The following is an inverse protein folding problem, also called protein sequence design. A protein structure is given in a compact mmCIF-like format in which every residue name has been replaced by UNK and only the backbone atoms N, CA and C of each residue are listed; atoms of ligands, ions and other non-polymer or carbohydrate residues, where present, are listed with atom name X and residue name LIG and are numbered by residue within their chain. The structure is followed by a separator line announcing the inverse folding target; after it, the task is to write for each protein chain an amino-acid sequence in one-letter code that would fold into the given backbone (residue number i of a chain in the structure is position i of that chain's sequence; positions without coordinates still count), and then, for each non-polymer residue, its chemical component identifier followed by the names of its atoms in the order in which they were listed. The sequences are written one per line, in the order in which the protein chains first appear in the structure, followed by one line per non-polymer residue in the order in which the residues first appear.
data_IF_682352918731
#
_entry.id   IF_682352918731
#
_cell.length_a   1.000
_cell.length_b   1.000
_cell.length_c   1.000
_cell.angle_alpha   90.00
_cell.angle_beta   90.00
_cell.angle_gamma   90.00
#
_symmetry.space_group_name_H-M   'P 1'
#
loop_
_entity.id
_entity.type
_entity.pdbx_description
1 polymer ?
#
# COMPACT_ATOMS: atom_id res chain seq x y z
N UNK A 1 -3.01 -10.42 -4.81
CA UNK A 1 -2.57 -9.30 -6.02
C UNK A 1 -3.50 -8.47 -5.56
N UNK A 2 -5.05 -8.87 -6.34
CA UNK A 2 -5.61 -7.17 -6.20
C UNK A 2 -6.14 -7.14 -5.18
N UNK A 3 -6.34 -7.76 -3.88
CA UNK A 3 -6.22 -6.73 -2.38
C UNK A 3 -5.24 -5.79 -2.09
N UNK A 4 -4.07 -6.34 -2.18
CA UNK A 4 -2.88 -5.52 -1.93
C UNK A 4 -3.23 -4.02 -3.24
N UNK A 5 -3.42 -4.45 -4.31
CA UNK A 5 -3.48 -3.46 -5.16
C UNK A 5 -4.89 -2.43 -4.89
N UNK A 6 -6.36 -2.96 -4.19
CA UNK A 6 -7.21 -2.30 -3.61
C UNK A 6 -6.94 -1.43 -2.35
N UNK A 7 -5.93 -1.88 -2.00
CA UNK A 7 -5.16 -1.15 -0.50
C UNK A 7 -4.44 -0.12 -1.33
N UNK A 8 -3.54 -0.46 -1.94
CA UNK A 8 -2.27 0.56 -2.47
C UNK A 8 -3.26 1.76 -2.70
N UNK A 9 -4.65 2.01 -3.80
CA UNK A 9 -5.48 2.66 -3.97
C UNK A 9 -6.06 3.51 -2.88
N UNK A 10 -5.47 3.36 -1.41
CA UNK A 10 -6.22 3.90 -0.50
C UNK A 10 -5.00 4.73 -0.18
N UNK A 11 -4.04 4.83 -0.26
CA UNK A 11 -2.78 5.36 -0.09
C UNK A 11 -2.32 6.71 -1.45
N UNK A 12 -2.36 6.40 -2.36
CA UNK A 12 -2.26 7.61 -3.45
C UNK A 12 -3.10 7.20 -4.41
N UNK A 13 -3.18 8.17 -5.56
CA UNK A 13 -4.04 7.85 -7.47
C UNK A 13 -2.75 7.40 -8.42
N UNK A 14 -1.47 7.57 -7.68
CA UNK A 14 -0.19 7.36 -8.66
C UNK A 14 0.15 5.78 -7.95
N UNK A 15 0.49 4.57 -8.69
CA UNK A 15 1.10 3.40 -8.30
C UNK A 15 2.56 3.31 -9.11
N UNK A 16 3.33 3.46 -8.08
CA UNK A 16 5.10 2.86 -8.68
C UNK A 16 5.00 1.51 -8.64
N UNK A 17 5.83 0.92 -9.67
CA UNK A 17 6.08 -0.37 -10.28
C UNK A 17 7.56 -0.02 -10.13
N UNK A 18 8.16 -1.20 -9.39
CA UNK A 18 9.64 -1.78 -9.56
C UNK A 18 9.75 -2.88 -9.92
N UNK A 19 10.32 -3.63 -10.80
CA UNK A 19 10.46 -4.86 -10.86
C UNK A 19 12.15 -5.18 -11.00
N UNK A 20 12.77 -5.89 -10.11
CA UNK A 20 13.75 -6.69 -10.02
C UNK A 20 14.26 -7.95 -10.45
N UNK A 21 15.09 -8.98 -10.96
CA UNK A 21 14.96 -10.20 -11.07
C UNK A 21 14.48 -11.01 -9.80
N UNK A 22 14.71 -10.49 -8.21
CA UNK A 22 14.06 -11.11 -7.34
C UNK A 22 12.31 -11.19 -6.60
N UNK A 23 12.23 -9.98 -7.55
CA UNK A 23 10.72 -9.29 -6.94
C UNK A 23 10.23 -7.94 -7.45
N UNK A 24 8.74 -8.03 -7.66
CA UNK A 24 8.03 -6.73 -8.00
C UNK A 24 7.40 -6.12 -6.80
N UNK A 25 8.04 -4.61 -6.82
CA UNK A 25 7.22 -3.71 -5.94
C UNK A 25 6.12 -3.01 -6.39
N UNK A 26 5.28 -3.00 -5.41
CA UNK A 26 4.00 -2.18 -5.76
C UNK A 26 4.07 -1.15 -4.94
N UNK A 27 4.50 0.36 -5.12
CA UNK A 27 4.28 1.34 -3.86
C UNK A 27 3.12 2.42 -4.00
N UNK A 28 2.74 3.60 -2.92
CA UNK A 28 1.57 4.48 -3.12
C UNK A 28 1.95 4.88 -2.12
N UNK A 29 2.26 6.86 -2.51
CA UNK A 29 2.00 7.71 -1.52
C UNK A 29 1.02 8.65 -1.63
N UNK A 30 0.48 9.23 -0.51
CA UNK A 30 -0.35 9.95 -0.42
C UNK A 30 -0.46 11.62 -0.87
N UNK A 31 -1.07 12.39 -1.40
CA UNK A 31 -0.89 13.59 -1.55
C UNK A 31 -0.14 14.27 -0.83
N UNK A 32 -0.63 14.46 0.23
CA UNK A 32 0.25 14.67 1.78
C UNK A 32 1.84 14.83 2.15
N UNK A 33 1.95 13.36 1.66
CA UNK A 33 3.39 13.13 1.82
C UNK A 33 3.26 12.31 3.61
N UNK A 34 2.26 12.24 3.73
CA UNK A 34 2.23 11.79 5.51
C UNK A 34 1.62 10.45 5.30
N UNK A 35 1.59 9.17 4.56
CA UNK A 35 1.00 8.11 4.45
C UNK A 35 2.01 6.98 3.04
N UNK A 36 2.75 6.34 3.34
CA UNK A 36 3.29 5.13 2.34
C UNK A 36 2.81 3.89 2.10
N UNK A 37 2.50 3.18 1.26
CA UNK A 37 2.54 1.72 1.29
C UNK A 37 3.45 1.55 0.64
N UNK A 38 4.29 0.11 0.58
CA UNK A 38 4.80 -0.80 -0.44
C UNK A 38 4.20 -2.58 -0.49
N UNK A 39 3.93 -2.92 -0.89
CA UNK A 39 3.81 -4.47 -1.20
C UNK A 39 4.69 -5.00 -2.08
N UNK A 40 5.60 -5.84 -1.74
CA UNK A 40 6.62 -6.53 -2.55
C UNK A 40 6.07 -8.02 -2.70
N UNK A 41 5.88 -8.47 -3.77
CA UNK A 41 5.81 -9.59 -4.28
C UNK A 41 7.42 -10.01 -4.59
N UNK A 42 7.73 -11.61 -3.65
CA UNK A 42 8.99 -12.32 -4.35
C UNK A 42 8.74 -12.75 -5.78
N UNK A 43 9.59 -13.60 -6.60
CA UNK A 43 9.56 -14.02 -7.87
C UNK A 43 8.69 -15.83 -7.28
N UNK A 44 9.00 -16.09 -6.16
CA UNK A 44 8.11 -17.17 -5.77
C UNK A 44 6.50 -16.66 -5.75
N UNK A 45 6.56 -15.65 -5.56
CA UNK A 45 4.70 -15.73 -5.63
C UNK A 45 3.88 -15.80 -6.90
N UNK A 46 4.89 -15.84 -8.25
CA UNK A 46 4.51 -15.93 -9.48
C UNK A 46 4.60 -17.09 -9.97
N UNK A 47 4.02 -17.83 -10.88
CA UNK A 47 4.28 -18.93 -11.52
C UNK A 47 5.23 -18.89 -12.49
N UNK A 48 5.12 -17.73 -13.62
CA UNK A 48 6.38 -17.52 -13.65
C UNK A 48 6.92 -16.09 -13.55
N UNK A 49 8.23 -15.86 -13.12
CA UNK A 49 8.83 -14.25 -13.12
C UNK A 49 10.08 -14.42 -13.99
N UNK A 50 10.14 -13.42 -14.72
CA UNK A 50 11.16 -13.12 -16.12
C UNK A 50 11.15 -11.25 -15.87
N UNK A 51 12.67 -11.22 -15.52
CA UNK A 51 13.20 -9.74 -15.94
C UNK A 51 14.31 -9.35 -16.65
N UNK A 52 14.23 -8.95 -18.15
CA UNK A 52 15.35 -8.74 -19.00
C UNK A 52 16.09 -7.28 -18.21
N UNK A 53 16.67 -7.28 -17.90
CA UNK A 53 17.69 -5.77 -17.99
C UNK A 53 17.79 -5.59 -19.66
N UNK A 54 17.56 -4.60 -20.19
CA UNK A 54 18.11 -4.50 -21.53
C UNK A 54 19.76 -4.18 -21.19
N UNK A 55 20.73 -4.43 -21.52
CA UNK A 55 21.80 -4.12 -21.87
C UNK A 55 22.25 -3.27 -23.02
N UNK A 56 22.47 -1.95 -22.13
CA UNK A 56 22.89 -0.61 -22.58
C UNK A 56 24.48 -1.19 -23.10
N UNK A 57 24.81 -1.20 -24.58
CA UNK A 57 26.09 -0.87 -24.63
C UNK A 57 26.59 0.62 -24.35
N UNK A 58 27.86 0.18 -24.10
CA UNK A 58 28.69 1.71 -23.70
C UNK A 58 28.52 2.33 -22.91
N UNK A 59 29.74 2.33 -21.87
CA UNK A 59 30.27 3.26 -21.22
C UNK A 59 30.29 4.09 -19.82
N UNK A 60 29.35 3.72 -19.46
CA UNK A 60 28.19 4.52 -18.05
C UNK A 60 28.14 3.38 -16.74
N UNK A 61 29.05 2.84 -16.39
CA UNK A 61 29.42 1.54 -15.45
C UNK A 61 28.84 2.28 -14.35
N UNK A 62 28.50 3.12 -13.65
CA UNK A 62 28.47 3.67 -12.34
C UNK A 62 26.62 4.04 -12.15
N UNK A 63 25.41 3.93 -13.10
CA UNK A 63 24.45 4.06 -13.18
C UNK A 63 23.40 2.75 -13.83
N UNK A 64 23.84 1.88 -13.83
CA UNK A 64 23.20 0.51 -14.68
C UNK A 64 21.47 0.23 -13.08
N UNK A 65 20.65 0.77 -13.64
CA UNK A 65 19.19 0.49 -13.02
C UNK A 65 19.06 -1.21 -12.99
N UNK A 66 19.23 -1.96 -12.07
CA UNK A 66 19.15 -3.42 -11.80
C UNK A 66 17.64 -3.61 -12.11
N UNK A 67 16.73 -2.40 -12.18
CA UNK A 67 15.18 -2.50 -12.01
C UNK A 67 14.67 -2.24 -13.58
N UNK A 68 13.58 -2.27 -13.81
CA UNK A 68 12.11 -1.69 -14.63
C UNK A 68 11.43 -0.45 -13.27
N UNK A 69 11.52 0.07 -13.68
CA UNK A 69 10.58 1.15 -13.43
C UNK A 69 9.37 1.85 -13.90
N UNK A 70 8.13 2.35 -13.34
CA UNK A 70 7.35 2.85 -13.77
C UNK A 70 5.95 3.39 -13.18
N UNK A 71 5.43 4.31 -13.67
CA UNK A 71 4.42 4.99 -13.06
C UNK A 71 3.09 4.69 -13.79
N UNK A 72 1.76 4.10 -12.99
CA UNK A 72 0.46 4.07 -13.32
C UNK A 72 -0.28 4.50 -12.61
N UNK A 73 -2.10 5.17 -13.23
CA UNK A 73 -2.77 5.28 -12.33
C UNK A 73 -3.51 3.74 -11.82
N UNK A 74 -3.27 3.96 -10.62
CA UNK A 74 -3.76 2.99 -9.78
C UNK A 74 -5.54 2.55 -9.98
N UNK A 75 -5.89 3.43 -10.05
CA UNK A 75 -7.17 3.15 -9.61
C UNK A 75 -7.92 2.60 -11.78
N UNK A 76 -7.10 3.16 -12.34
CA UNK A 76 -7.28 2.05 -13.86
C UNK A 76 -6.88 0.69 -13.95
N UNK A 77 -5.21 0.60 -13.08
CA UNK A 77 -5.00 -0.78 -13.11
C UNK A 77 -5.78 -1.35 -11.78
N UNK A 78 -6.22 -0.99 -11.26
CA UNK A 78 -7.45 -2.20 -9.98
C UNK A 78 -8.58 -1.93 -10.98
N UNK A 79 -9.22 -0.95 -11.82
CA UNK A 79 -10.63 -1.07 -12.30
C UNK A 79 -10.81 -2.27 -13.55
N UNK A 80 -9.18 -2.65 -13.83
CA UNK A 80 -9.28 -3.81 -15.22
C UNK A 80 -9.38 -5.42 -14.06
N UNK A 81 -8.47 -5.25 -12.95
CA UNK A 81 -8.85 -6.49 -11.90
C UNK A 81 -9.73 -6.77 -11.22
N UNK A 82 -10.82 -5.35 -10.50
CA UNK A 82 -11.65 -6.06 -10.05
C UNK A 82 -13.18 -5.65 -10.93
N UNK A 83 -13.29 -5.93 -12.13
CA UNK A 83 -14.23 -5.97 -13.23
C UNK A 83 -15.20 -7.13 -12.78
N UNK A 84 -16.01 -6.92 -12.36
CA UNK A 84 -17.06 -8.58 -11.82
C UNK A 84 -17.00 -9.30 -12.50
N UNK A 85 -17.11 -9.97 -14.36
CA UNK A 85 -16.37 -10.61 -15.10
C UNK A 85 -15.21 -11.33 -14.52
N UNK A 86 -14.26 -10.59 -14.65
CA UNK A 86 -12.96 -10.93 -14.19
C UNK A 86 -12.70 -11.80 -12.63
N UNK A 87 -13.31 -11.43 -11.49
CA UNK A 87 -13.03 -12.11 -10.09
C UNK A 87 -14.02 -13.79 -10.11
N UNK A 88 -14.83 -13.85 -11.77
CA UNK A 88 -15.09 -15.10 -11.62
C UNK A 88 -15.08 -16.12 -12.53
N UNK A 89 -14.51 -15.52 -13.75
CA UNK A 89 -13.98 -16.19 -14.72
C UNK A 89 -12.81 -16.05 -15.45
N UNK A 90 -11.68 -15.77 -14.29
CA UNK A 90 -9.98 -15.35 -15.06
C UNK A 90 -9.38 -16.36 -14.41
N UNK A 91 -8.83 -17.00 -15.10
CA UNK A 91 -7.81 -18.32 -14.65
C UNK A 91 -6.60 -18.09 -14.08
N UNK A 92 -5.71 -16.98 -14.91
CA UNK A 92 -4.74 -16.48 -15.38
C UNK A 92 -4.81 -14.99 -15.42
N UNK A 93 -3.49 -14.35 -15.02
CA UNK A 93 -3.27 -12.86 -15.18
C UNK A 93 -1.78 -12.80 -15.17
N UNK A 94 -1.16 -12.36 -16.46
CA UNK A 94 -0.09 -12.05 -16.86
C UNK A 94 0.05 -10.50 -16.65
N UNK A 95 1.77 -10.00 -16.30
CA UNK A 95 1.74 -8.65 -16.58
C UNK A 95 2.79 -8.77 -17.09
N UNK A 96 2.70 -7.79 -17.95
CA UNK A 96 4.29 -7.91 -18.99
C UNK A 96 4.39 -5.95 -19.02
N UNK A 97 5.70 -5.81 -18.95
CA UNK A 97 6.35 -4.47 -18.87
C UNK A 97 7.16 -4.49 -19.93
N UNK A 98 6.89 -3.37 -21.10
CA UNK A 98 7.24 -2.96 -22.08
C UNK A 98 8.24 -1.58 -22.00
N UNK A 99 9.18 -1.55 -21.50
CA UNK A 99 10.00 0.05 -21.80
C UNK A 99 10.26 0.47 -22.86
N UNK A 100 9.67 1.27 -23.57
CA UNK A 100 9.84 2.03 -25.04
C UNK A 100 11.43 1.96 -25.03
N UNK A 101 11.66 0.90 -26.14
CA UNK A 101 13.15 0.66 -26.42
C UNK A 101 13.06 1.68 -27.99
N UNK A 102 14.17 2.38 -27.71
CA UNK A 102 14.70 3.54 -29.24
C UNK A 102 15.50 2.78 -30.40
N UNK A 103 15.40 1.03 -31.06
CA UNK A 103 16.73 0.83 -31.25
C UNK A 103 15.89 -0.40 -31.74
N UNK A 104 14.39 -0.08 -32.53
CA UNK A 104 14.70 -0.23 -34.00
C UNK A 104 14.88 -0.05 -35.35
N UNK A 105 15.74 -0.74 -36.32
CA UNK A 105 16.08 0.21 -37.40
C UNK A 105 14.70 0.60 -38.13
N UNK A 106 15.25 1.78 -38.60
CA UNK A 106 13.95 2.60 -39.16
C UNK A 106 13.79 2.36 -40.16
N UNK A 107 13.80 0.87 -40.98
CA UNK A 107 13.80 0.54 -42.28
C UNK A 107 11.93 0.01 -42.78
N UNK A 108 11.45 -0.23 -41.36
CA UNK A 108 10.61 -1.23 -41.58
C UNK A 108 8.68 -0.84 -41.28
N UNK A 109 8.66 0.47 -40.19
CA UNK A 109 8.19 0.85 -39.17
C UNK A 109 6.92 1.87 -40.52
N UNK A 110 5.46 1.66 -40.09
CA UNK A 110 4.48 2.75 -40.16
C UNK A 110 4.87 3.92 -39.39
N UNK A 111 4.70 5.21 -39.53
CA UNK A 111 4.32 5.99 -38.86
C UNK A 111 3.53 5.97 -37.26
N UNK A 112 3.05 4.72 -37.51
CA UNK A 112 1.77 4.67 -36.26
C UNK A 112 2.58 3.79 -35.09
N UNK A 113 3.37 3.23 -35.62
CA UNK A 113 4.32 1.71 -34.70
C UNK A 113 5.22 2.67 -34.22
N UNK A 114 5.54 3.73 -34.77
CA UNK A 114 6.84 4.26 -34.01
C UNK A 114 6.36 5.25 -33.11
N UNK A 115 5.44 5.05 -32.85
CA UNK A 115 4.78 6.33 -31.71
C UNK A 115 3.96 5.33 -30.34
N UNK A 116 4.01 4.29 -30.73
CA UNK A 116 3.44 3.18 -29.88
C UNK A 116 4.55 2.45 -28.61
N UNK A 117 5.91 2.89 -29.91
CA UNK A 117 7.12 1.63 -29.64
C UNK A 117 7.98 2.44 -28.28
N UNK A 118 7.97 4.00 -28.39
CA UNK A 118 8.38 4.92 -27.86
C UNK A 118 7.81 4.93 -26.69
N UNK A 119 6.41 4.65 -26.18
CA UNK A 119 6.08 4.38 -24.75
C UNK A 119 6.33 3.47 -24.07
N UNK A 120 6.63 3.31 -22.97
CA UNK A 120 6.64 2.37 -21.71
C UNK A 120 4.86 2.11 -21.71
N UNK A 121 4.74 0.53 -21.52
CA UNK A 121 3.71 -0.22 -21.35
C UNK A 121 3.39 -1.10 -20.44
N UNK A 122 2.44 -0.95 -19.40
CA UNK A 122 2.44 -2.14 -18.77
C UNK A 122 0.89 -3.17 -19.45
N UNK A 123 1.28 -4.22 -19.82
CA UNK A 123 0.06 -4.97 -20.63
C UNK A 123 -0.53 -5.80 -19.12
N UNK A 124 -1.42 -5.34 -19.09
CA UNK A 124 -2.29 -7.16 -18.26
C UNK A 124 -3.07 -7.49 -19.11
N UNK A 125 -2.75 -9.06 -18.96
CA UNK A 125 -3.64 -9.86 -20.00
C UNK A 125 -4.24 -10.83 -18.92
N UNK A 126 -5.54 -11.09 -19.26
CA UNK A 126 -6.34 -12.05 -18.15
C UNK A 126 -6.62 -13.11 -19.28
N UNK A 127 -6.27 -14.09 -18.83
CA UNK A 127 -6.88 -15.45 -19.78
C UNK A 127 -8.50 -16.07 -18.73
N UNK A 128 -9.50 -16.02 -19.78
CA UNK A 128 -10.64 -16.81 -19.12
C UNK A 128 -10.89 -17.26 -19.62
N UNK A 129 -12.16 -18.13 -18.86
CA UNK A 129 -12.62 -19.33 -19.29
C UNK A 129 -13.40 -19.21 -20.83
N UNK A 130 -13.50 -20.60 -21.25
CA UNK A 130 -13.43 -20.72 -22.66
C UNK A 130 -12.52 -20.54 -23.74
N UNK A 131 -11.57 -19.70 -23.47
CA UNK A 131 -10.45 -19.51 -24.06
C UNK A 131 -10.07 -18.10 -24.51
N UNK A 132 -11.06 -17.36 -23.87
CA UNK A 132 -11.63 -15.50 -24.22
C UNK A 132 -9.88 -15.42 -23.53
N UNK A 133 -9.22 -14.30 -24.23
CA UNK A 133 -8.23 -13.56 -23.79
C UNK A 133 -8.01 -12.19 -23.79
N UNK A 134 -8.10 -11.05 -22.68
CA UNK A 134 -8.69 -10.19 -22.31
C UNK A 134 -7.42 -9.14 -22.44
N UNK A 135 -6.52 -8.37 -23.22
CA UNK A 135 -5.41 -7.58 -23.01
C UNK A 135 -5.66 -5.97 -22.94
N UNK A 136 -5.25 -5.21 -21.99
CA UNK A 136 -5.29 -4.10 -21.63
C UNK A 136 -3.92 -3.54 -21.44
N UNK A 137 -3.78 -2.33 -22.04
CA UNK A 137 -2.55 -1.44 -22.16
C UNK A 137 -3.22 -0.37 -20.95
N UNK A 138 -1.73 -0.36 -20.28
CA UNK A 138 -1.77 1.12 -19.70
C UNK A 138 -0.13 1.69 -19.78
N UNK A 139 -0.59 3.34 -19.80
CA UNK A 139 0.68 4.05 -20.39
C UNK A 139 2.12 3.85 -19.09
N UNK A 140 2.84 3.10 -19.29
CA UNK A 140 4.18 3.64 -18.00
C UNK A 140 4.14 5.56 -18.08
N UNK A 141 4.33 6.04 -17.06
CA UNK A 141 4.59 7.52 -17.04
C UNK A 141 5.92 7.37 -16.15
N UNK A 142 6.81 8.29 -16.51
CA UNK A 142 8.34 7.95 -15.90
C UNK A 142 8.28 8.16 -14.60
N UNK A 143 8.56 7.35 -13.67
CA UNK A 143 8.70 7.10 -11.96
C UNK A 143 9.68 8.10 -11.77
N UNK A 144 9.35 9.06 -10.35
CA UNK A 144 10.23 9.57 -9.86
C UNK A 144 10.48 9.15 -8.75
N UNK A 145 10.94 7.91 -8.74
CA UNK A 145 11.48 6.54 -7.69
C UNK A 145 11.32 6.98 -5.98
N UNK A 146 10.54 7.68 -5.81
CA UNK A 146 11.57 7.98 -3.69
C UNK A 146 11.25 7.00 -3.49
N UNK A 147 12.55 6.60 -2.97
CA UNK A 147 12.75 5.70 -2.15
C UNK A 147 11.62 4.86 -0.95
N UNK A 148 11.23 4.20 -0.46
CA UNK A 148 10.81 3.55 0.56
C UNK A 148 11.42 4.83 1.61
N UNK A 149 10.52 4.87 2.32
CA UNK A 149 10.92 6.08 3.79
C UNK A 149 11.73 5.18 4.53
N UNK A 150 12.95 5.45 4.56
CA UNK A 150 13.75 5.03 5.80
C UNK A 150 13.04 4.87 7.40
N UNK A 151 13.12 3.63 7.74
CA UNK A 151 12.99 3.13 9.05
C UNK A 151 14.11 3.41 9.83
N UNK A 152 14.28 4.70 10.31
CA UNK A 152 15.41 4.58 11.47
C UNK A 152 15.60 3.37 12.11
N UNK A 153 16.66 3.13 12.16
CA UNK A 153 17.59 2.17 13.33
C UNK A 153 17.38 2.53 14.47
N UNK A 154 16.00 2.07 15.38
CA UNK A 154 16.35 2.67 16.56
C UNK A 154 16.07 1.36 17.59
N UNK A 155 16.77 1.67 18.43
CA UNK A 155 16.91 0.57 19.73
C UNK A 155 15.66 0.18 20.21
N UNK A 156 15.88 -1.50 20.68
CA UNK A 156 14.97 -1.88 20.57
C UNK A 156 13.79 -1.25 22.11
N UNK A 157 14.92 -0.71 23.15
CA UNK A 157 13.98 -0.18 24.30
C UNK A 157 13.43 1.37 23.84
N UNK A 158 13.65 2.36 22.97
CA UNK A 158 12.86 2.96 22.76
C UNK A 158 11.79 2.68 21.62
N UNK A 159 11.49 1.49 20.72
CA UNK A 159 10.57 1.00 19.71
C UNK A 159 9.55 0.05 20.67
N UNK A 160 8.23 0.81 20.87
CA UNK A 160 6.83 0.21 20.89
C UNK A 160 6.65 -1.06 19.87
N UNK A 161 5.81 -2.28 20.06
CA UNK A 161 5.49 -3.21 19.11
C UNK A 161 4.60 -3.90 19.68
N UNK A 162 3.45 -3.79 18.62
CA UNK A 162 2.51 -4.61 19.02
C UNK A 162 2.09 -5.71 17.83
N UNK A 163 1.57 -6.64 18.34
CA UNK A 163 1.29 -8.25 17.33
C UNK A 163 -0.32 -8.14 18.11
N UNK A 164 -1.33 -7.87 16.84
CA UNK A 164 -2.72 -8.23 16.78
C UNK A 164 -3.23 -9.02 16.01
N UNK A 165 -3.98 -9.93 15.76
CA UNK A 165 -5.34 -10.49 14.83
C UNK A 165 -5.98 -9.23 13.93
N UNK A 166 -5.99 -9.25 13.10
CA UNK A 166 -6.60 -7.76 12.04
C UNK A 166 -8.16 -8.23 12.43
N UNK A 167 -8.85 -9.15 12.49
CA UNK A 167 -10.54 -8.86 13.20
C UNK A 167 -10.56 -8.31 14.45
N UNK A 168 -9.97 -8.61 15.57
CA UNK A 168 -9.47 -7.97 16.28
C UNK A 168 -9.92 -6.15 16.39
N UNK A 169 -8.77 -5.62 15.71
CA UNK A 169 -8.90 -4.59 15.05
C UNK A 169 -9.79 -4.02 14.32
N UNK A 170 -9.96 -5.06 13.33
CA UNK A 170 -11.11 -4.30 12.35
C UNK A 170 -12.80 -4.15 13.23
N UNK A 171 -13.17 -5.12 13.97
CA UNK A 171 -13.90 -5.03 14.76
C UNK A 171 -14.03 -3.87 15.93
N UNK A 172 -12.75 -3.35 16.35
CA UNK A 172 -13.21 -1.85 17.20
C UNK A 172 -12.96 -0.69 15.94
N UNK A 173 -12.45 -0.59 14.74
CA UNK A 173 -12.86 0.32 13.77
C UNK A 173 -13.73 0.27 13.27
N UNK A 174 -15.12 -0.09 13.26
CA UNK A 174 -15.92 -0.11 12.76
C UNK A 174 -16.78 0.25 13.71
N UNK A 175 -16.65 0.68 15.02
CA UNK A 175 -17.60 1.68 15.71
C UNK A 175 -17.17 3.32 15.36
N UNK A 176 -16.06 3.89 14.92
CA UNK A 176 -15.97 4.59 14.47
C UNK A 176 -16.49 4.70 12.98
N UNK A 177 -16.92 3.80 12.51
CA UNK A 177 -17.56 3.92 10.78
C UNK A 177 -18.90 4.53 11.08
N UNK A 178 -19.51 4.52 12.24
CA UNK A 178 -20.76 4.74 12.20
C UNK A 178 -21.25 6.39 12.29
N UNK A 179 -20.02 7.26 12.51
CA UNK A 179 -20.40 8.41 12.55
C UNK A 179 -20.77 9.01 10.59
N UNK A 180 -21.03 8.06 9.95
CA UNK A 180 -21.35 8.08 8.14
C UNK A 180 -23.30 8.49 8.20
N UNK A 181 -24.31 8.83 9.50
CA UNK A 181 -25.14 9.55 9.61
C UNK A 181 -25.15 10.40 9.39
N UNK A 182 -23.82 11.13 9.45
CA UNK A 182 -23.50 13.06 9.22
C UNK A 182 -23.23 13.67 7.96
N UNK A 183 -23.16 12.29 7.38
CA UNK A 183 -22.69 13.21 6.16
C UNK A 183 -21.09 13.33 6.12
N UNK A 184 -20.50 12.93 6.68
CA UNK A 184 -19.18 12.88 6.87
C UNK A 184 -18.09 12.32 6.01
N UNK A 185 -16.92 12.56 5.26
CA UNK A 185 -16.14 11.12 4.52
C UNK A 185 -15.30 10.15 5.32
N UNK A 186 -15.25 9.38 5.61
CA UNK A 186 -14.55 8.28 6.54
C UNK A 186 -13.53 8.82 6.30
N UNK A 187 -12.80 9.27 5.36
CA UNK A 187 -11.51 9.38 5.25
C UNK A 187 -10.94 10.22 6.08
N UNK A 188 -11.25 11.46 6.64
CA UNK A 188 -11.39 12.25 7.30
C UNK A 188 -11.41 12.16 8.71
N UNK A 189 -11.35 11.06 9.57
CA UNK A 189 -11.82 10.59 10.75
C UNK A 189 -10.43 10.45 11.43
N UNK A 190 -10.34 11.10 12.17
CA UNK A 190 -8.70 11.39 12.33
C UNK A 190 -8.96 10.49 13.73
N UNK A 191 -8.46 9.31 14.28
CA UNK A 191 -8.24 8.70 15.29
C UNK A 191 -7.03 9.22 15.86
N UNK A 192 -7.07 8.85 17.70
CA UNK A 192 -6.47 9.05 18.91
C UNK A 192 -6.20 8.14 19.66
N UNK A 193 -5.01 7.39 19.36
CA UNK A 193 -4.64 5.89 20.42
C UNK A 193 -3.65 6.28 21.66
N UNK A 194 -4.34 5.80 22.46
CA UNK A 194 -3.63 6.06 23.76
C UNK A 194 -3.61 4.83 24.43
N UNK A 195 -1.78 4.12 24.89
CA UNK A 195 -1.10 2.68 25.00
C UNK A 195 -0.57 3.19 26.35
N UNK A 196 -1.08 2.76 27.28
CA UNK A 196 -0.80 2.54 28.28
C UNK A 196 -0.19 1.42 28.80
N UNK A 197 -0.29 1.35 30.04
CA UNK A 197 0.53 0.02 30.34
C UNK A 197 -0.26 -1.32 30.78
N UNK A 198 -1.39 -1.17 30.48
CA UNK A 198 -2.09 -2.27 30.56
C UNK A 198 -3.66 -2.48 29.59
N UNK A 199 -3.96 -1.17 29.24
CA UNK A 199 -4.75 -1.35 27.75
C UNK A 199 -4.62 -0.32 26.90
N UNK A 200 -5.30 -0.07 26.02
CA UNK A 200 -5.23 0.63 24.69
C UNK A 200 -6.86 1.35 24.79
N UNK A 201 -6.33 2.79 25.02
CA UNK A 201 -7.75 3.92 24.23
C UNK A 201 -7.99 4.20 23.31
N UNK A 202 -8.50 4.19 22.29
CA UNK A 202 -8.90 4.51 20.83
C UNK A 202 -10.29 5.36 20.76
N UNK A 203 -10.12 6.99 20.43
CA UNK A 203 -11.15 7.99 20.49
C UNK A 203 -10.85 8.80 19.15
N UNK A 204 -12.48 8.87 18.40
CA UNK A 204 -12.28 9.87 17.75
C UNK A 204 -11.86 11.17 17.61
N UNK A 205 -11.34 11.82 17.24
CA UNK A 205 -10.99 13.34 17.07
C UNK A 205 -12.04 13.87 15.98
N UNK A 206 -12.84 14.58 16.75
CA UNK A 206 -14.07 15.54 15.44
C UNK A 206 -12.73 16.72 15.23
N UNK A 207 -13.61 16.92 13.94
CA UNK A 207 -12.84 18.37 13.01
C UNK A 207 -13.49 19.58 14.04
N UNK A 208 -12.88 20.85 14.08
CA UNK A 208 -13.01 21.99 14.91
C UNK A 208 -14.16 22.75 14.35
N UNK A 209 -15.02 22.21 13.16
CA UNK A 209 -16.45 22.90 12.85
C UNK A 209 -17.65 22.41 13.57
N UNK A 210 -18.22 21.99 14.54
CA UNK A 210 -18.83 21.53 14.96
C UNK A 210 -18.80 22.14 16.36
N UNK A 211 -19.05 23.88 16.49
CA UNK A 211 -19.29 24.75 17.73
C UNK A 211 -20.68 24.36 17.98
N UNK A 212 -21.60 23.68 17.81
CA UNK A 212 -22.92 23.19 18.22
C UNK A 212 -22.83 21.75 17.66
N UNK A 213 -22.53 20.56 18.74
CA UNK A 213 -23.30 19.71 19.05
C UNK A 213 -22.94 18.82 20.39
N UNK A 214 -23.58 18.47 21.32
CA UNK A 214 -23.37 16.97 22.14
C UNK A 214 -23.29 16.24 21.52
N UNK A 215 -21.67 15.68 20.88
CA UNK A 215 -21.44 14.52 20.00
C UNK A 215 -20.57 13.25 20.37
N UNK A 216 -21.12 12.45 20.83
CA UNK A 216 -20.62 11.35 21.62
C UNK A 216 -19.14 10.97 20.84
N UNK A 217 -18.07 11.55 21.88
CA UNK A 217 -17.30 10.80 21.57
C UNK A 217 -17.01 9.11 21.41
N UNK A 218 -16.36 8.62 20.90
CA UNK A 218 -16.60 7.06 20.97
C UNK A 218 -15.36 7.21 21.38
N UNK A 219 -15.13 6.02 22.68
CA UNK A 219 -14.57 5.40 23.25
C UNK A 219 -13.88 4.20 23.46
N UNK A 220 -12.86 3.45 23.50
CA UNK A 220 -12.63 2.05 23.28
C UNK A 220 -11.60 1.98 24.43
N UNK A 221 -11.78 1.14 25.09
CA UNK A 221 -10.67 0.64 26.00
C UNK A 221 -10.18 -0.86 25.34
N UNK A 222 -9.30 -1.27 25.43
CA UNK A 222 -9.18 -2.68 24.99
C UNK A 222 -8.06 -2.78 25.90
N UNK A 223 -8.29 -4.46 26.62
CA UNK A 223 -6.91 -4.60 27.43
C UNK A 223 -6.15 -4.67 26.79
N UNK A 224 -4.34 -4.34 27.32
CA UNK A 224 -3.35 -5.19 26.64
C UNK A 224 -3.25 -6.76 26.58
N UNK A 225 -4.11 -7.84 26.94
CA UNK A 225 -4.16 -8.82 27.02
C UNK A 225 -4.77 -9.55 25.65
N UNK A 226 -5.66 -8.52 25.12
CA UNK A 226 -6.40 -9.00 23.73
C UNK A 226 -5.05 -9.14 22.47
N UNK A 227 -4.22 -8.35 23.14
CA UNK A 227 -2.48 -8.53 21.66
C UNK A 227 -2.11 -9.50 22.25
N UNK A 228 -1.46 -10.16 20.87
CA UNK A 228 -0.65 -11.43 20.80
C UNK A 228 0.98 -10.69 21.46
N UNK A 229 1.49 -9.61 21.08
CA UNK A 229 2.43 -8.83 21.95
C UNK A 229 1.72 -7.27 22.17
N UNK A 230 2.53 -7.34 23.58
CA UNK A 230 1.85 -6.06 23.66
C UNK A 230 3.28 -5.43 24.29
N UNK A 231 4.28 -4.66 23.61
CA UNK A 231 5.70 -3.97 24.05
C UNK A 231 5.76 -2.52 24.18
N UNK A 232 5.25 -1.91 25.00
CA UNK A 232 5.28 -0.22 25.03
C UNK A 232 6.72 0.48 25.75
N UNK A 233 7.49 0.95 24.95
CA UNK A 233 8.69 1.19 25.44
C UNK A 233 8.78 1.99 26.47
N UNK A 234 7.89 3.24 26.55
CA UNK A 234 7.73 4.57 27.55
C UNK A 234 6.13 4.57 27.61
N UNK A 235 5.49 4.08 28.39
CA UNK A 235 4.01 4.49 28.62
C UNK A 235 3.61 5.59 29.38
N UNK A 236 2.91 6.36 29.30
CA UNK A 236 1.68 6.27 28.01
C UNK A 236 2.26 6.92 26.68
N UNK A 237 2.24 6.45 25.66
CA UNK A 237 2.22 7.18 24.45
C UNK A 237 0.49 7.25 23.94
N UNK A 238 0.83 8.68 22.86
CA UNK A 238 -0.42 8.88 22.17
C UNK A 238 0.05 8.98 21.03
N UNK A 239 -0.30 8.56 20.13
CA UNK A 239 -0.65 8.56 18.55
C UNK A 239 -1.81 9.47 18.07
N UNK A 240 -1.82 10.13 17.17
CA UNK A 240 -2.87 10.89 16.04
C UNK A 240 -2.99 10.57 15.31
N UNK A 241 -3.60 10.17 14.01
CA UNK A 241 -3.34 9.62 12.47
C UNK A 241 -4.93 9.56 11.64
N UNK A 242 -5.02 9.49 10.51
CA UNK A 242 -6.16 9.19 9.89
C UNK A 242 -6.60 7.77 9.56
N UNK A 243 -7.71 7.83 10.03
CA UNK A 243 -8.14 6.34 9.79
C UNK A 243 -8.25 5.68 8.25
N UNK A 244 -8.01 6.71 7.33
CA UNK A 244 -8.06 5.95 5.96
C UNK A 244 -7.01 5.12 5.70
N UNK A 245 -6.12 5.32 5.74
CA UNK A 245 -5.00 4.37 5.32
C UNK A 245 -5.06 3.56 6.27
N UNK A 246 -4.88 3.88 7.44
CA UNK A 246 -4.62 2.61 8.51
C UNK A 246 -5.94 1.39 8.20
N UNK A 247 -7.36 2.02 7.89
CA UNK A 247 -8.28 1.41 7.63
C UNK A 247 -8.20 0.30 6.73
N UNK A 248 -7.49 0.49 5.17
CA UNK A 248 -7.00 0.19 3.94
C UNK A 248 -5.84 -1.50 4.51
N UNK A 249 -5.66 -0.49 5.75
CA UNK A 249 -3.91 -1.66 5.83
C UNK A 249 -4.75 -2.96 6.67
N UNK A 250 -5.90 -2.64 8.02
CA UNK A 250 -6.93 -3.93 8.40
C UNK A 250 -7.27 -4.34 7.48
N UNK A 251 -7.88 -3.98 6.77
CA UNK A 251 -8.40 -4.42 5.33
C UNK A 251 -8.22 -5.31 4.75
N UNK A 252 -6.89 -5.13 4.19
CA UNK A 252 -6.34 -6.46 3.78
C UNK A 252 -5.19 -7.36 4.61
N UNK A 253 -5.15 -6.72 5.85
CA UNK A 253 -4.62 -8.07 6.73
C UNK A 253 -6.03 -9.11 6.53
N UNK A 254 -6.59 -8.45 7.71
CA UNK A 254 -8.61 -9.37 7.68
C UNK A 254 -8.54 -10.09 6.39
N UNK A 255 -8.48 -9.35 5.08
CA UNK A 255 -9.02 -10.23 4.07
C UNK A 255 -8.03 -11.57 4.02
N UNK A 256 -6.37 -11.06 4.22
CA UNK A 256 -5.48 -12.32 3.63
C UNK A 256 -5.42 -13.13 5.13
N UNK A 257 -6.73 -13.12 6.23
CA UNK A 257 -6.22 -13.77 7.38
C UNK A 257 -4.68 -13.81 8.03
N UNK A 258 -3.80 -12.18 7.96
CA UNK A 258 -2.34 -12.24 8.17
C UNK A 258 -2.55 -10.97 9.82
N UNK A 259 -1.88 -11.65 10.54
CA UNK A 259 -1.64 -10.88 11.94
C UNK A 259 -0.82 -9.45 11.16
N UNK A 260 -1.01 -8.25 12.09
CA UNK A 260 -0.65 -7.26 11.96
C UNK A 260 0.35 -6.77 12.94
N UNK A 261 1.50 -6.84 12.57
CA UNK A 261 3.16 -6.09 13.27
C UNK A 261 2.65 -4.49 13.36
N UNK A 262 3.14 -3.68 14.24
CA UNK A 262 2.58 -2.22 14.43
C UNK A 262 3.80 -2.07 15.61
N UNK A 263 4.65 -0.88 14.88
CA UNK A 263 5.64 -0.35 15.05
C UNK A 263 6.04 0.89 15.34
N UNK A 264 5.88 1.74 16.61
CA UNK A 264 6.43 3.14 16.68
C UNK A 264 7.08 3.40 17.67
N UNK A 265 7.71 4.29 18.26
CA UNK A 265 8.68 5.11 18.74
C UNK A 265 8.19 6.24 19.99
N UNK A 266 8.26 7.57 19.60
CA UNK A 266 8.11 8.77 20.05
C UNK A 266 6.51 9.53 19.35
N UNK A 267 5.62 10.18 19.91
CA UNK A 267 4.82 10.48 19.66
C UNK A 267 5.09 11.87 18.37
N UNK A 268 4.34 11.96 17.28
CA UNK A 268 4.84 12.85 16.17
C UNK A 268 6.01 12.18 15.16
N UNK A 269 6.56 10.59 15.52
CA UNK A 269 7.17 9.73 14.35
C UNK A 269 6.32 8.86 13.92
N UNK A 270 6.48 8.83 12.69
CA UNK A 270 6.14 7.82 11.93
C UNK A 270 5.47 6.50 12.75
N UNK A 271 4.02 6.03 12.42
CA UNK A 271 4.01 4.23 12.49
C UNK A 271 4.18 3.59 11.63
N UNK A 272 5.01 2.39 11.87
CA UNK A 272 5.02 1.45 10.71
C UNK A 272 4.44 0.21 10.88
N UNK A 273 3.77 -0.14 10.14
CA UNK A 273 2.87 -1.30 10.14
C UNK A 273 2.96 -2.96 9.07
N UNK A 274 3.76 -3.67 9.31
CA UNK A 274 3.77 -4.79 8.65
C UNK A 274 2.56 -5.85 8.63
N UNK A 275 2.55 -7.19 7.62
CA UNK A 275 1.50 -7.93 7.77
C UNK A 275 2.40 -8.93 7.59
N UNK A 276 2.27 -9.91 8.36
CA UNK A 276 3.12 -11.33 8.30
C UNK A 276 2.48 -12.10 7.49
N UNK A 277 3.30 -12.34 5.83
CA UNK A 277 3.30 -13.45 4.74
C UNK A 277 4.63 -13.94 4.19
N UNK A 278 4.62 -14.99 3.82
CA UNK A 278 5.65 -16.09 3.19
C UNK A 278 6.11 -15.54 2.40
N UNK A 279 5.11 -14.76 1.15
CA UNK A 279 6.05 -14.96 -0.16
C UNK A 279 5.58 -13.45 -0.93
N UNK A 280 5.10 -12.26 0.24
CA UNK A 280 5.44 -10.77 0.42
C UNK A 280 5.45 -10.40 1.17
N UNK A 281 6.02 -8.45 1.04
CA UNK A 281 6.81 -8.48 2.20
C UNK A 281 5.85 -6.67 2.12
N UNK A 282 5.04 -6.61 2.97
CA UNK A 282 4.41 -4.96 3.32
C UNK A 282 5.26 -4.46 4.25
N UNK A 283 4.97 -3.05 3.83
CA UNK A 283 5.64 -1.80 4.74
C UNK A 283 4.43 -0.67 4.22
N UNK A 284 3.84 -0.98 5.27
CA UNK A 284 2.93 0.50 5.76
C UNK A 284 3.58 1.55 6.63
N UNK A 285 3.93 2.62 5.94
CA UNK A 285 4.03 4.05 7.22
C UNK A 285 3.05 5.32 6.88
N UNK A 286 2.50 5.37 8.22
CA UNK A 286 1.81 6.04 8.55
C UNK A 286 2.07 7.32 9.54
N UNK A 287 2.75 8.71 9.24
CA UNK A 287 2.91 9.50 9.89
C UNK A 287 1.79 9.98 11.28
N UNK A 288 1.83 9.86 12.13
CA UNK A 288 1.28 10.57 13.18
C UNK A 288 1.94 11.75 13.80
N UNK A 289 0.98 12.30 14.82
CA UNK A 289 0.78 13.80 14.87
C UNK A 289 0.79 13.97 16.78
N UNK A 290 1.95 14.28 17.52
CA UNK A 290 1.37 14.58 19.09
C UNK A 290 -0.33 14.91 19.33
N UNK A 291 -0.17 14.86 20.46
CA UNK A 291 -2.17 15.50 20.94
C UNK A 291 -1.62 15.86 22.11
N UNK A 292 -1.32 17.42 21.54
CA UNK A 292 -1.11 18.61 23.08
C UNK A 292 -2.17 18.64 23.87
#
# INVERSE_FOLDING_TARGET
FTRALACLAKYGDELNIQATPDHLALSATNSSKSAYARVRFSSRFFERYEVTLGVLDDEDEENQSESVDGQVLVKSFLSILKHRTVEQSVERCELAITTGQVNLPQSQRTADEERDTLEGQLIVMLHCKHGVTKTHRLLLQSSLTRGAPVVPPSSPSETSRIKVGPRAVKDLLNHFARTEGQGGNKADVKLLWFFGDTQVKVKSQDSEYSKDAMQIATEIAVDAEEFDMYEIASAPISLSFHLREFNATINLANGSSLPLNITFSAPGMPMFVDVDSENQEYLFVIGTSQVS
#
